data_IF_787695968868
#
_entry.id   IF_787695968868
#
_cell.length_a   1.000
_cell.length_b   1.000
_cell.length_c   1.000
_cell.angle_alpha   90.00
_cell.angle_beta   90.00
_cell.angle_gamma   90.00
#
_symmetry.space_group_name_H-M   'P 1'
#
loop_
_entity.id
_entity.type
_entity.pdbx_description
1 polymer ?
#
# COMPACT_ATOMS: atom_id res chain seq x y z
N UNK A 1 -5.56 19.39 -10.77
CA UNK A 1 -6.47 18.47 -11.28
C UNK A 1 -7.58 17.47 -10.55
N UNK A 2 -8.33 18.57 -9.67
CA UNK A 2 -9.37 17.74 -8.38
C UNK A 2 -10.04 16.61 -8.99
N UNK A 3 -9.42 15.04 -9.44
CA UNK A 3 -10.17 13.99 -9.73
C UNK A 3 -10.62 13.71 -8.17
N UNK A 4 -12.19 13.40 -8.18
CA UNK A 4 -12.51 12.49 -6.87
C UNK A 4 -11.50 11.23 -6.54
N UNK A 5 -11.19 10.94 -5.15
CA UNK A 5 -10.17 9.96 -5.25
C UNK A 5 -10.38 8.92 -5.43
N UNK A 6 -9.51 8.25 -6.65
CA UNK A 6 -10.16 6.99 -7.14
C UNK A 6 -11.00 5.91 -6.12
N UNK A 7 -11.56 4.87 -6.18
CA UNK A 7 -11.71 3.73 -5.50
C UNK A 7 -10.06 2.91 -5.07
N UNK A 8 -9.47 3.33 -5.69
CA UNK A 8 -8.19 2.90 -5.35
C UNK A 8 -7.01 3.43 -5.21
N UNK A 9 -6.95 4.87 -4.52
CA UNK A 9 -6.52 6.08 -3.78
C UNK A 9 -5.69 5.14 -2.75
N UNK A 10 -6.15 3.89 -2.08
CA UNK A 10 -5.09 3.23 -0.61
C UNK A 10 -3.87 2.74 -1.71
N UNK A 11 -3.58 2.49 -2.91
CA UNK A 11 -2.46 1.44 -3.58
C UNK A 11 -1.58 3.02 -3.84
N UNK A 12 -1.78 4.03 -3.59
CA UNK A 12 -1.06 5.11 -4.46
C UNK A 12 0.08 5.41 -3.35
N UNK A 13 0.39 5.24 -2.18
CA UNK A 13 1.42 5.56 -1.02
C UNK A 13 2.74 4.42 -1.68
N UNK A 14 2.25 3.33 -2.42
CA UNK A 14 3.81 2.89 -3.05
C UNK A 14 3.38 2.51 -4.58
N UNK A 15 4.77 2.85 -5.44
CA UNK A 15 4.68 2.25 -7.27
C UNK A 15 3.79 1.20 -7.16
N UNK A 16 3.29 0.82 -8.58
CA UNK A 16 2.74 -0.32 -8.95
C UNK A 16 3.78 -1.22 -9.21
N UNK A 17 5.10 -1.27 -9.56
CA UNK A 17 6.16 -2.17 -9.62
C UNK A 17 6.61 -3.04 -8.11
N UNK A 18 6.13 -2.04 -7.34
CA UNK A 18 6.42 -2.26 -5.85
C UNK A 18 5.61 -3.30 -5.44
N UNK A 19 4.09 -3.38 -5.75
CA UNK A 19 3.07 -4.22 -5.52
C UNK A 19 3.43 -5.38 -6.19
N UNK A 20 3.61 -5.37 -7.53
CA UNK A 20 4.40 -6.05 -8.41
C UNK A 20 5.80 -7.10 -7.66
N UNK A 21 6.56 -7.15 -7.34
CA UNK A 21 7.42 -7.49 -6.90
C UNK A 21 6.66 -8.17 -5.30
N UNK A 22 6.14 -7.78 -4.70
CA UNK A 22 5.76 -7.87 -3.38
C UNK A 22 4.74 -9.06 -3.65
N UNK A 23 3.94 -9.15 -4.70
CA UNK A 23 3.29 -10.47 -5.08
C UNK A 23 4.11 -11.85 -5.63
N UNK A 24 5.15 -11.00 -6.08
CA UNK A 24 6.35 -12.05 -6.69
C UNK A 24 6.90 -12.69 -5.54
N UNK A 25 7.50 -11.97 -4.90
CA UNK A 25 8.43 -12.52 -3.57
C UNK A 25 7.13 -13.63 -2.73
N UNK A 26 6.35 -13.10 -2.54
CA UNK A 26 5.27 -13.76 -1.86
C UNK A 26 4.61 -15.30 -2.33
N UNK A 27 4.75 -15.24 -3.29
CA UNK A 27 4.51 -16.47 -4.15
C UNK A 27 5.76 -17.67 -4.23
N UNK A 28 7.01 -16.51 -4.49
CA UNK A 28 8.49 -17.39 -4.07
C UNK A 28 8.36 -17.95 -3.00
N UNK A 29 8.37 -17.01 -1.95
CA UNK A 29 8.38 -17.46 -0.49
C UNK A 29 7.79 -18.64 0.41
N UNK A 30 6.35 -18.91 -0.31
CA UNK A 30 5.69 -19.82 -0.06
C UNK A 30 5.86 -21.08 -0.97
N UNK A 31 6.13 -21.11 -2.18
CA UNK A 31 6.93 -22.01 -2.55
C UNK A 31 7.99 -22.92 -2.18
N UNK A 32 8.81 -21.71 -1.44
CA UNK A 32 10.21 -22.67 -0.94
C UNK A 32 10.14 -22.89 0.44
N UNK A 33 9.07 -22.06 1.51
CA UNK A 33 7.96 -23.01 2.62
C UNK A 33 7.38 -24.39 2.24
N UNK A 34 6.60 -24.77 0.88
CA UNK A 34 6.67 -25.87 0.63
C UNK A 34 7.38 -26.96 0.00
N UNK A 35 8.40 -26.35 -0.30
CA UNK A 35 10.11 -27.36 -0.80
C UNK A 35 10.71 -28.09 0.24
N UNK A 36 10.55 -26.93 1.26
CA UNK A 36 11.22 -27.23 2.23
C UNK A 36 10.48 -27.89 3.24
N UNK A 37 9.48 -27.69 3.31
CA UNK A 37 8.35 -28.64 4.44
C UNK A 37 8.37 -30.19 3.75
N UNK A 38 8.19 -29.94 2.83
CA UNK A 38 8.12 -31.39 2.31
C UNK A 38 9.17 -32.15 2.27
N UNK A 39 10.69 -31.78 2.20
CA UNK A 39 12.22 -32.33 1.90
C UNK A 39 12.38 -32.82 3.72
N UNK A 40 11.89 -31.72 4.37
CA UNK A 40 12.93 -31.72 5.78
C UNK A 40 11.82 -33.11 6.49
N UNK A 41 12.24 -34.15 6.96
CA UNK A 41 11.49 -35.13 8.17
C UNK A 41 11.24 -35.10 8.73
N UNK A 42 11.55 -33.67 9.60
CA UNK A 42 11.44 -33.55 11.01
C UNK A 42 9.85 -32.81 10.98
N UNK A 43 9.23 -32.11 9.84
CA UNK A 43 8.30 -31.42 9.82
C UNK A 43 6.94 -32.24 9.93
N UNK A 44 7.47 -34.16 9.34
CA UNK A 44 6.26 -35.07 9.53
C UNK A 44 6.42 -35.23 10.96
N UNK A 45 4.81 -35.13 11.85
CA UNK A 45 4.87 -35.86 13.07
C UNK A 45 3.61 -36.94 13.21
N UNK A 46 3.50 -37.74 13.85
CA UNK A 46 2.67 -38.92 14.26
C UNK A 46 1.49 -38.04 14.62
N UNK A 47 0.12 -38.10 14.15
CA UNK A 47 -0.99 -37.33 14.55
C UNK A 47 -1.33 -38.21 15.80
N UNK A 48 -1.26 -39.12 15.56
CA UNK A 48 -1.59 -40.44 17.07
C UNK A 48 -0.44 -41.16 17.65
N UNK A 49 0.20 -40.62 18.86
CA UNK A 49 1.04 -40.95 19.22
C UNK A 49 0.81 -42.30 20.02
N UNK A 50 -0.73 -42.48 20.40
CA UNK A 50 -1.34 -43.45 21.12
C UNK A 50 -1.53 -44.42 20.75
N UNK A 51 -1.50 -44.78 19.31
CA UNK A 51 -2.15 -45.97 18.60
C UNK A 51 -0.51 -46.82 17.78
N UNK A 52 0.11 -47.17 18.30
CA UNK A 52 1.46 -47.71 17.71
C UNK A 52 1.75 -49.02 16.72
N UNK A 53 0.56 -48.68 15.64
CA UNK A 53 0.26 -49.01 14.38
C UNK A 53 0.08 -48.53 13.21
N UNK A 54 0.21 -47.67 13.32
CA UNK A 54 -0.67 -46.35 12.14
C UNK A 54 0.75 -45.45 12.03
N UNK A 55 2.07 -45.58 11.16
CA UNK A 55 2.69 -44.76 10.53
C UNK A 55 2.37 -43.36 9.60
N UNK A 56 1.50 -42.91 10.19
CA UNK A 56 0.35 -41.56 9.39
C UNK A 56 1.21 -40.58 9.76
N UNK A 57 2.22 -40.33 9.52
CA UNK A 57 3.19 -39.04 9.40
C UNK A 57 2.20 -37.94 8.79
N UNK A 58 1.87 -36.72 9.21
CA UNK A 58 1.07 -35.54 9.14
C UNK A 58 2.41 -34.43 8.93
N UNK A 59 1.93 -33.96 7.85
CA UNK A 59 2.72 -32.61 7.45
C UNK A 59 1.78 -31.47 7.21
N UNK A 60 1.46 -30.61 7.96
CA UNK A 60 0.33 -29.60 8.11
C UNK A 60 0.73 -28.29 7.22
N UNK A 61 2.11 -28.91 6.32
CA UNK A 61 2.55 -27.46 5.27
C UNK A 61 2.06 -28.06 3.93
N UNK A 62 1.27 -28.23 3.74
CA UNK A 62 0.24 -28.21 2.29
C UNK A 62 0.94 -27.30 1.63
N UNK A 63 0.56 -26.94 0.27
CA UNK A 63 0.92 -25.82 -0.56
C UNK A 63 -0.37 -25.15 -0.22
N UNK A 64 -1.52 -24.94 -0.41
CA UNK A 64 -2.08 -23.92 0.38
C UNK A 64 -2.19 -23.61 1.89
N UNK A 65 -1.41 -24.23 2.59
CA UNK A 65 -1.62 -24.27 3.97
C UNK A 65 -0.45 -23.00 3.99
N UNK A 66 0.85 -23.31 2.68
CA UNK A 66 2.19 -22.67 3.02
C UNK A 66 1.84 -20.81 2.41
N UNK A 67 0.81 -20.77 1.02
CA UNK A 67 0.29 -19.42 1.02
C UNK A 67 -0.82 -19.19 2.20
N UNK A 68 -1.40 -19.60 2.86
CA UNK A 68 -2.13 -19.14 4.10
C UNK A 68 -1.27 -18.67 4.94
N UNK A 69 0.02 -19.44 5.50
CA UNK A 69 0.82 -18.79 6.56
C UNK A 69 1.47 -17.77 6.17
N UNK A 70 1.74 -17.17 4.68
CA UNK A 70 2.38 -16.26 4.07
C UNK A 70 1.90 -15.00 4.03
N UNK A 71 0.49 -15.35 3.83
CA UNK A 71 -0.27 -14.08 3.98
C UNK A 71 -0.84 -13.73 5.41
N UNK A 72 -0.76 -15.00 6.41
CA UNK A 72 -0.67 -14.42 7.87
C UNK A 72 0.04 -13.62 8.13
N UNK A 73 1.44 -13.52 7.80
CA UNK A 73 2.65 -13.01 8.05
C UNK A 73 2.63 -11.69 7.58
N UNK A 74 2.04 -11.70 6.09
CA UNK A 74 1.44 -10.18 5.30
C UNK A 74 0.38 -9.59 6.20
N UNK A 75 -0.23 -9.69 6.67
CA UNK A 75 -1.01 -9.36 7.57
C UNK A 75 -1.04 -8.68 8.66
N UNK A 76 0.23 -8.86 9.76
CA UNK A 76 0.55 -9.45 10.45
C UNK A 76 -0.31 -10.32 11.80
N UNK A 77 -0.95 -11.20 10.98
CA UNK A 77 -1.74 -11.70 12.18
C UNK A 77 -0.61 -13.19 11.81
N UNK A 78 -0.50 -13.37 13.39
CA UNK A 78 0.02 -14.90 13.47
C UNK A 78 -0.54 -16.23 12.88
N UNK A 79 -0.15 -16.91 12.41
CA UNK A 79 -0.97 -18.61 11.50
C UNK A 79 -1.12 -19.73 12.81
N UNK A 80 -1.96 -20.30 12.93
CA UNK A 80 -2.39 -21.63 13.81
C UNK A 80 -1.35 -22.21 12.79
N UNK A 81 -0.40 -22.54 12.44
CA UNK A 81 0.54 -23.27 11.13
C UNK A 81 1.97 -22.83 12.30
N UNK A 82 1.90 -23.78 13.14
CA UNK A 82 3.15 -23.49 13.68
C UNK A 82 4.86 -23.94 13.22
N UNK A 83 5.55 -23.59 12.36
CA UNK A 83 6.80 -24.52 12.01
C UNK A 83 7.56 -25.19 13.05
N UNK A 84 7.84 -26.67 12.52
CA UNK A 84 8.56 -27.17 13.66
C UNK A 84 10.23 -27.24 13.28
N UNK A 85 10.58 -27.36 12.02
CA UNK A 85 11.99 -27.36 11.43
C UNK A 85 12.52 -25.89 12.05
N UNK A 86 13.61 -25.96 12.15
CA UNK A 86 14.40 -24.50 12.25
C UNK A 86 14.82 -24.16 10.80
N UNK A 87 15.05 -24.79 10.11
CA UNK A 87 14.90 -24.36 8.35
C UNK A 87 13.20 -23.29 7.94
N UNK A 88 12.32 -23.99 8.53
CA UNK A 88 11.75 -23.23 7.91
C UNK A 88 11.01 -22.21 9.31
N UNK A 89 11.61 -22.11 10.40
CA UNK A 89 11.51 -21.28 11.33
C UNK A 89 12.48 -19.96 10.63
N UNK A 90 13.82 -20.39 10.23
CA UNK A 90 14.70 -19.17 9.66
C UNK A 90 13.79 -18.35 8.51
N UNK A 91 13.33 -18.78 7.55
CA UNK A 91 12.71 -18.43 6.46
C UNK A 91 11.23 -18.08 7.16
N UNK A 92 10.70 -18.51 8.12
CA UNK A 92 9.32 -17.40 8.03
C UNK A 92 9.69 -16.67 8.79
N UNK A 93 10.95 -16.14 9.83
CA UNK A 93 11.41 -14.82 10.32
C UNK A 93 11.98 -13.74 9.25
N UNK A 94 12.42 -14.52 8.53
CA UNK A 94 13.30 -13.82 7.19
C UNK A 94 12.38 -12.94 6.60
N UNK A 95 10.76 -13.96 6.16
CA UNK A 95 9.79 -13.15 5.57
C UNK A 95 9.36 -12.36 6.16
N UNK A 96 8.98 -12.74 7.93
CA UNK A 96 8.43 -11.30 9.00
C UNK A 96 9.21 -10.49 8.84
N UNK A 97 10.91 -10.30 9.24
CA UNK A 97 11.32 -9.07 9.17
C UNK A 97 10.95 -8.23 7.86
N UNK A 98 10.96 -9.24 6.43
CA UNK A 98 10.67 -8.40 5.20
C UNK A 98 9.66 -7.70 4.94
N UNK A 99 8.17 -8.31 5.55
CA UNK A 99 6.72 -7.62 5.78
C UNK A 99 6.77 -6.84 6.76
N UNK A 100 7.14 -6.76 7.50
CA UNK A 100 7.31 -5.60 8.54
C UNK A 100 7.88 -3.92 7.93
N UNK A 101 9.12 -4.34 7.30
CA UNK A 101 9.50 -3.32 6.65
C UNK A 101 8.86 -2.47 5.70
N UNK A 102 8.04 -3.54 4.92
CA UNK A 102 7.23 -3.03 3.60
C UNK A 102 6.18 -2.45 4.14
N UNK A 103 5.23 -2.86 5.44
CA UNK A 103 3.93 -2.19 6.21
C UNK A 103 4.54 -0.74 6.77
N UNK A 104 5.42 -1.00 7.51
CA UNK A 104 6.49 0.38 7.98
C UNK A 104 6.31 1.41 7.03
N UNK A 105 6.90 1.07 5.74
CA UNK A 105 7.34 2.11 4.70
C UNK A 105 5.87 2.49 3.92
N UNK A 106 4.96 1.68 3.84
CA UNK A 106 3.83 1.88 3.19
C UNK A 106 3.06 2.98 4.25
N UNK A 107 3.17 2.06 5.65
CA UNK A 107 2.60 3.51 6.69
C UNK A 107 3.16 4.83 6.76
N UNK A 108 4.51 4.93 6.96
CA UNK A 108 4.85 6.21 6.69
C UNK A 108 4.75 6.86 5.60
N UNK A 109 4.98 6.04 3.87
CA UNK A 109 3.93 6.91 3.14
C UNK A 109 2.85 7.40 2.52
N UNK A 110 1.90 6.85 3.51
CA UNK A 110 0.64 6.92 3.25
C UNK A 110 0.42 8.40 4.41
N UNK A 111 0.87 8.14 5.37
CA UNK A 111 0.75 9.41 6.14
C UNK A 111 1.47 10.26 5.83
N UNK A 112 2.71 10.47 4.95
CA UNK A 112 2.82 11.65 4.03
C UNK A 112 2.24 11.93 2.71
N UNK A 113 1.51 11.15 2.32
CA UNK A 113 0.25 11.62 1.31
C UNK A 113 -0.86 12.23 1.99
N UNK A 114 -1.09 11.73 2.90
CA UNK A 114 -2.29 12.04 3.90
C UNK A 114 -1.91 13.88 4.18
N UNK A 115 -0.76 14.40 4.10
CA UNK A 115 -0.31 15.83 4.96
C UNK A 115 0.33 16.32 3.84
N UNK A 116 0.57 15.64 2.34
CA UNK A 116 0.81 16.66 1.43
C UNK A 116 -0.54 16.70 0.25
N UNK A 117 -1.38 15.89 0.52
CA UNK A 117 -2.44 16.61 -0.44
C UNK A 117 -3.50 17.77 0.34
N UNK A 118 -2.72 18.40 1.52
CA UNK A 118 -3.57 19.52 2.10
C UNK A 118 -2.24 20.39 1.95
N UNK A 119 -1.41 20.44 1.37
CA UNK A 119 -0.14 21.77 1.08
C UNK A 119 -0.22 22.17 -0.18
N UNK A 120 -1.10 21.78 -1.43
CA UNK A 120 -1.32 22.50 -2.65
C UNK A 120 -2.46 23.18 -2.36
N UNK A 121 -2.19 24.56 -2.54
CA UNK A 121 -3.36 25.70 -2.35
C UNK A 121 -3.87 25.30 -4.48
N UNK A 122 -4.62 25.50 -4.23
CA UNK A 122 -5.38 24.71 -5.69
C UNK A 122 -5.24 26.00 -6.48
N UNK A 123 -4.96 27.35 -6.18
CA UNK A 123 -4.71 28.82 -6.43
C UNK A 123 -3.72 29.67 -6.64
N UNK A 124 -2.53 29.40 -7.33
CA UNK A 124 -0.95 29.72 -6.87
C UNK A 124 -0.93 31.32 -7.14
N UNK A 125 -1.50 32.01 -8.00
CA UNK A 125 -1.50 33.20 -9.06
C UNK A 125 -3.12 33.53 -9.92
N UNK A 126 -3.02 34.44 -9.64
CA UNK A 126 -4.27 35.25 -10.19
C UNK A 126 -4.52 34.63 -11.57
N UNK A 127 -3.26 34.70 -12.64
CA UNK A 127 -2.87 33.96 -13.70
C UNK A 127 -3.93 32.55 -13.56
N UNK A 128 -3.60 31.97 -12.61
CA UNK A 128 -4.49 30.71 -12.77
C UNK A 128 -5.49 30.57 -12.11
N UNK A 129 -6.09 31.60 -11.49
CA UNK A 129 -7.72 31.82 -11.22
C UNK A 129 -8.35 32.40 -12.31
N UNK A 130 -7.17 33.09 -13.44
CA UNK A 130 -8.27 33.36 -14.94
C UNK A 130 -8.29 32.88 -16.14
N UNK A 131 -7.38 31.72 -15.93
CA UNK A 131 -7.50 30.44 -16.86
C UNK A 131 -8.37 29.31 -16.67
N UNK A 132 -8.84 29.37 -15.39
CA UNK A 132 -9.90 28.07 -14.89
C UNK A 132 -11.39 28.94 -14.35
N UNK A 133 -12.66 28.54 -14.63
CA UNK A 133 -13.62 29.16 -14.46
C UNK A 133 -14.56 28.20 -13.32
N UNK A 134 -14.30 27.19 -12.71
CA UNK A 134 -14.52 26.11 -11.64
C UNK A 134 -14.95 26.99 -10.45
N UNK A 135 -14.30 27.99 -10.12
CA UNK A 135 -14.19 28.90 -8.88
C UNK A 135 -14.52 30.34 -9.65
N UNK A 136 -15.49 30.71 -8.97
CA UNK A 136 -16.05 32.20 -8.76
C UNK A 136 -15.11 32.97 -8.14
N UNK A 137 -14.79 34.53 -9.33
CA UNK A 137 -13.77 35.52 -8.07
C UNK A 137 -14.66 36.83 -8.64
N UNK A 138 -14.74 37.59 -8.00
CA UNK A 138 -14.74 39.00 -8.48
C UNK A 138 -14.52 40.03 -7.56
N UNK A 139 -15.23 41.58 -6.73
CA UNK A 139 -14.72 42.81 -6.99
C UNK A 139 -16.05 42.93 -5.99
N UNK A 140 -15.65 43.79 -4.80
CA UNK A 140 -16.96 45.05 -4.16
C UNK A 140 -17.60 46.02 -5.56
N UNK A 141 -18.71 46.06 -5.40
CA UNK A 141 -19.09 46.91 -6.05
C UNK A 141 -18.80 48.26 -5.87
N UNK A 142 -18.65 49.02 -6.58
CA UNK A 142 -18.14 50.70 -6.54
C UNK A 142 -17.08 50.88 -5.79
N UNK A 143 -16.30 49.77 -5.58
CA UNK A 143 -14.84 49.27 -5.18
C UNK A 143 -13.88 49.58 -5.99
N UNK A 144 -12.41 50.45 -5.20
CA UNK A 144 -11.24 50.95 -6.35
C UNK A 144 -10.43 49.96 -6.77
N UNK A 145 -10.89 48.45 -6.33
CA UNK A 145 -10.21 47.71 -6.90
C UNK A 145 -11.31 47.09 -8.29
N UNK A 146 -12.15 46.97 -8.35
CA UNK A 146 -13.60 47.39 -9.75
C UNK A 146 -12.82 48.15 -10.50
N UNK A 147 -12.27 49.59 -10.28
CA UNK A 147 -11.95 50.66 -11.25
C UNK A 147 -10.70 49.99 -11.03
N UNK A 148 -9.79 49.34 -10.54
CA UNK A 148 -8.37 48.98 -10.94
C UNK A 148 -8.16 48.27 -12.35
N UNK A 149 -9.50 47.26 -11.82
CA UNK A 149 -9.55 45.73 -13.10
C UNK A 149 -9.74 46.76 -14.30
N UNK A 150 -10.84 47.27 -14.19
CA UNK A 150 -11.61 48.30 -15.12
C UNK A 150 -10.77 48.55 -16.04
N UNK A 151 -9.66 49.69 -15.51
CA UNK A 151 -8.31 50.08 -16.07
C UNK A 151 -7.34 49.56 -16.18
N UNK A 152 -6.83 48.52 -15.91
CA UNK A 152 -6.07 47.89 -15.71
C UNK A 152 -5.36 47.55 -17.10
N UNK A 153 -3.77 47.70 -17.78
CA UNK A 153 -3.35 47.53 -19.02
C UNK A 153 -2.69 45.98 -18.65
N UNK A 154 -2.58 45.27 -17.79
CA UNK A 154 -2.16 43.70 -18.01
C UNK A 154 -3.32 42.57 -18.11
N UNK A 155 -2.40 42.19 -19.05
CA UNK A 155 -3.12 41.21 -19.96
C UNK A 155 -4.14 39.83 -19.00
N UNK A 156 -3.84 40.15 -18.10
CA UNK A 156 -4.08 38.57 -17.05
C UNK A 156 -5.06 39.35 -16.62
N UNK A 157 -5.24 40.59 -16.35
CA UNK A 157 -6.29 41.76 -15.11
C UNK A 157 -7.05 41.75 -15.99
N UNK A 158 -7.08 42.08 -17.54
CA UNK A 158 -8.09 42.31 -18.38
C UNK A 158 -9.13 40.96 -18.75
N UNK A 159 -8.39 40.16 -18.50
CA UNK A 159 -9.33 38.74 -18.91
C UNK A 159 -10.00 38.20 -17.73
N UNK A 160 -9.74 38.84 -16.90
CA UNK A 160 -10.20 38.39 -15.38
C UNK A 160 -11.69 39.82 -15.27
N UNK A 161 -11.55 40.49 -15.84
CA UNK A 161 -12.83 41.91 -16.39
C UNK A 161 -13.27 41.68 -17.41
N UNK A 162 -12.82 40.75 -18.38
CA UNK A 162 -13.51 40.21 -19.85
C UNK A 162 -14.87 39.56 -19.29
#
# INVERSE_FOLDING_TARGET
>A
NGTAPSVFSFLNPLSPDIWMYILLAYLGVSCVLFVIARFSPYEWYDAHPCNPGTDVVENNFTLLNSFWFAIGALMQQGSELMPKALSTRIIGGIWWFFTLIIISSYTANLAAFLTVERMESAIDSADDLAKQTKIEYGAVIDGATMNFFKKSHISTFEKMWA
#
